data_IF_232418663454
#
_entry.id   IF_232418663454
#
_cell.length_a   1.000
_cell.length_b   1.000
_cell.length_c   1.000
_cell.angle_alpha   90.00
_cell.angle_beta   90.00
_cell.angle_gamma   90.00
#
_symmetry.space_group_name_H-M   'P 1'
#
loop_
_entity.id
_entity.type
_entity.pdbx_description
1 polymer ?
#
# COMPACT_ATOMS: atom_id res chain seq x y z
N UNK A 1 -8.00 9.12 12.29
CA UNK A 1 -7.45 8.82 11.04
C UNK A 1 -8.58 8.52 10.29
N UNK A 2 -8.17 8.39 8.79
CA UNK A 2 -9.09 8.59 8.32
C UNK A 2 -8.54 7.71 6.74
N UNK A 3 -9.07 6.66 6.13
CA UNK A 3 -8.25 5.73 5.38
C UNK A 3 -8.95 5.95 4.15
N UNK A 4 -8.36 6.59 3.07
CA UNK A 4 -8.59 6.40 2.03
C UNK A 4 -7.97 6.11 0.88
N UNK A 5 -8.29 5.86 -0.25
CA UNK A 5 -8.02 4.93 -1.92
C UNK A 5 -6.51 5.86 -2.23
N UNK A 6 -6.10 5.08 -3.28
CA UNK A 6 -4.92 5.78 -4.33
C UNK A 6 -5.52 7.02 -4.37
N UNK A 7 -4.85 8.30 -4.45
CA UNK A 7 -5.00 9.54 -5.33
C UNK A 7 -3.91 9.74 -5.40
N UNK A 8 -3.28 10.71 -6.94
CA UNK A 8 -1.84 11.40 -7.24
C UNK A 8 -1.14 12.29 -6.26
N UNK A 9 -1.85 12.97 -5.92
CA UNK A 9 -0.87 13.64 -4.68
C UNK A 9 -0.71 12.66 -3.79
N UNK A 10 -0.72 12.00 -3.06
CA UNK A 10 0.03 10.54 -2.37
C UNK A 10 1.28 9.91 -2.79
N UNK A 11 1.30 10.02 -4.17
CA UNK A 11 2.19 9.47 -5.13
C UNK A 11 3.37 8.95 -4.36
N UNK A 12 3.70 10.32 -4.54
CA UNK A 12 5.18 10.58 -3.62
C UNK A 12 5.72 10.09 -2.63
N UNK A 13 4.88 10.25 -1.27
CA UNK A 13 4.88 9.60 -0.16
C UNK A 13 4.61 8.34 -0.01
N UNK A 14 3.46 7.55 -0.97
CA UNK A 14 3.94 6.39 -0.60
C UNK A 14 5.11 5.52 -1.64
N UNK A 15 5.72 6.41 -2.51
CA UNK A 15 7.43 5.50 -2.81
C UNK A 15 8.13 5.88 -1.69
N UNK A 16 8.27 7.45 -1.09
CA UNK A 16 9.32 7.26 -0.31
C UNK A 16 8.97 6.61 0.95
N UNK A 17 7.86 6.54 1.47
CA UNK A 17 7.69 6.11 2.60
C UNK A 17 8.11 4.08 2.45
N UNK A 18 7.86 3.51 1.24
CA UNK A 18 8.26 2.24 1.06
C UNK A 18 9.74 1.81 1.01
N UNK A 19 10.03 3.29 0.00
CA UNK A 19 11.97 3.35 0.07
C UNK A 19 12.39 2.90 1.55
N UNK A 20 11.84 4.24 2.70
CA UNK A 20 12.65 4.22 3.89
C UNK A 20 12.16 3.29 4.42
N UNK A 21 10.43 2.01 4.43
CA UNK A 21 10.69 1.00 5.18
C UNK A 21 11.47 0.03 4.43
N UNK A 22 11.63 -0.10 3.46
CA UNK A 22 12.59 -1.31 2.87
C UNK A 22 13.66 -1.29 2.91
N UNK A 23 14.76 0.27 2.96
CA UNK A 23 15.89 0.02 3.31
C UNK A 23 16.31 -0.41 5.02
N UNK A 24 15.04 0.07 5.79
CA UNK A 24 15.18 0.06 7.31
C UNK A 24 14.98 -1.91 6.99
N UNK A 25 14.32 -2.38 6.87
CA UNK A 25 14.16 -3.75 6.84
C UNK A 25 14.76 -4.45 6.16
N UNK A 26 14.98 -4.30 5.22
CA UNK A 26 15.56 -5.08 3.95
C UNK A 26 16.08 -4.11 3.08
N UNK A 27 16.74 -5.19 2.02
CA UNK A 27 17.74 -4.33 1.01
C UNK A 27 16.67 -4.41 -0.28
N UNK A 28 16.88 -2.83 -0.74
CA UNK A 28 15.85 -2.89 -1.86
C UNK A 28 16.61 -3.59 -3.02
N UNK A 29 16.16 -4.05 -3.79
CA UNK A 29 15.63 -4.81 -4.73
C UNK A 29 15.63 -3.77 -6.34
N UNK A 30 15.88 -4.79 -7.59
CA UNK A 30 15.80 -3.92 -8.72
C UNK A 30 14.24 -4.41 -8.80
N UNK A 31 13.19 -5.31 -8.25
CA UNK A 31 11.74 -5.32 -8.58
C UNK A 31 10.70 -4.11 -7.81
N UNK A 32 11.70 -3.85 -6.77
CA UNK A 32 10.82 -3.07 -5.39
C UNK A 32 11.10 -1.58 -6.35
N UNK A 33 11.72 -1.42 -7.20
CA UNK A 33 12.11 0.22 -7.95
C UNK A 33 11.25 0.01 -9.25
N UNK A 34 11.01 -1.65 -9.61
CA UNK A 34 10.09 -1.67 -10.81
C UNK A 34 8.71 -1.00 -10.39
N UNK A 35 8.45 -1.81 -8.99
CA UNK A 35 6.63 -1.60 -8.77
C UNK A 35 6.45 -0.30 -8.40
N UNK A 36 7.94 0.73 -7.16
CA UNK A 36 7.43 2.04 -7.19
C UNK A 36 7.16 2.45 -8.26
N UNK A 37 8.20 2.48 -9.24
CA UNK A 37 7.76 3.19 -10.55
C UNK A 37 7.09 3.06 -11.60
N UNK A 38 5.88 2.00 -10.95
CA UNK A 38 4.73 1.69 -12.09
C UNK A 38 3.22 1.49 -11.11
N UNK A 39 3.12 2.57 -10.13
CA UNK A 39 1.64 2.39 -9.51
C UNK A 39 1.25 2.37 -10.30
N UNK A 40 0.42 3.80 -11.51
CA UNK A 40 -0.36 3.74 -12.04
C UNK A 40 -0.53 2.41 -12.84
N UNK A 41 0.18 1.92 -13.52
CA UNK A 41 0.07 0.68 -14.18
C UNK A 41 -0.23 -0.33 -13.24
N UNK A 42 0.02 -0.47 -12.09
CA UNK A 42 -0.93 -1.79 -11.29
C UNK A 42 -2.48 -1.16 -10.95
N UNK A 43 -2.99 0.12 -10.16
CA UNK A 43 -4.09 0.58 -10.34
C UNK A 43 -4.78 0.16 -11.34
N UNK A 44 -4.20 0.29 -12.89
CA UNK A 44 -4.98 0.07 -14.35
C UNK A 44 -5.52 -1.26 -14.29
N UNK A 45 -4.34 -2.07 -13.74
CA UNK A 45 -4.95 -3.68 -13.90
C UNK A 45 -5.61 -4.11 -12.81
N UNK A 46 -6.01 -2.97 -11.93
CA UNK A 46 -7.63 -3.67 -10.90
C UNK A 46 -6.71 -3.55 -9.50
N UNK A 47 -5.95 -3.33 -9.12
CA UNK A 47 -4.73 -2.82 -7.88
C UNK A 47 -5.49 -1.70 -7.31
N UNK A 48 -4.60 -1.74 -6.10
CA UNK A 48 -5.49 -0.54 -5.28
C UNK A 48 -4.44 0.10 -4.18
N UNK A 49 -4.19 1.17 -3.87
CA UNK A 49 -3.50 1.23 -2.55
C UNK A 49 -4.10 2.37 -1.88
N UNK A 50 -4.03 2.22 -0.48
CA UNK A 50 -4.97 2.65 0.95
C UNK A 50 -3.75 3.22 1.70
N UNK A 51 -4.73 4.47 2.17
CA UNK A 51 -4.11 5.59 2.86
C UNK A 51 -4.53 5.62 4.22
N UNK A 52 -3.83 5.70 5.46
CA UNK A 52 -4.19 5.84 6.65
C UNK A 52 -3.68 7.56 6.77
N UNK A 53 -4.68 8.34 7.18
CA UNK A 53 -4.00 9.59 7.33
C UNK A 53 -4.66 10.07 8.72
N UNK A 54 -3.80 11.31 9.26
CA UNK A 54 -4.01 11.44 10.84
C UNK A 54 -5.39 12.88 10.39
N UNK A 55 -5.18 13.59 11.39
CA UNK A 55 -6.26 14.35 11.97
C UNK A 55 -5.75 15.28 10.66
N UNK A 56 -4.44 15.72 10.46
CA UNK A 56 -4.28 16.91 9.97
C UNK A 56 -3.66 16.43 8.61
N UNK A 57 -4.04 15.33 8.64
CA UNK A 57 -4.14 15.10 6.57
C UNK A 57 -2.66 14.42 6.06
N UNK A 58 -1.63 14.08 7.10
CA UNK A 58 -0.54 13.61 6.66
C UNK A 58 -0.79 12.17 6.93
N UNK A 59 0.09 11.44 6.27
CA UNK A 59 0.37 10.01 5.70
C UNK A 59 1.03 9.17 7.09
N UNK A 60 0.31 8.18 7.35
CA UNK A 60 0.67 7.46 8.73
C UNK A 60 0.84 5.95 8.26
N UNK A 61 0.28 5.63 7.32
CA UNK A 61 0.54 4.17 7.21
C UNK A 61 0.10 3.98 5.12
N UNK A 62 0.40 2.98 4.63
CA UNK A 62 -0.08 2.85 3.33
C UNK A 62 0.22 0.89 3.34
N UNK A 63 -0.76 0.26 1.92
CA UNK A 63 -0.80 -0.91 1.95
C UNK A 63 -0.95 -1.15 0.50
N UNK A 64 -0.40 -1.82 -0.27
CA UNK A 64 -0.62 -2.12 -1.62
C UNK A 64 -1.54 -3.09 -2.34
N UNK A 65 -3.09 -3.35 -2.65
CA UNK A 65 -2.86 -5.04 -3.06
C UNK A 65 -3.36 -5.42 -4.35
N UNK A 66 -2.94 -6.00 -4.73
CA UNK A 66 -3.37 -6.15 -6.63
C UNK A 66 -3.09 -7.51 -7.12
N UNK A 67 -3.24 -7.96 -8.07
CA UNK A 67 -3.25 -9.54 -8.99
C UNK A 67 -1.93 -9.52 -9.05
N UNK A 68 -1.82 -10.93 -9.25
CA UNK A 68 -0.47 -11.74 -9.37
C UNK A 68 -0.93 -12.33 -10.94
N UNK A 69 0.63 -12.33 -11.44
CA UNK A 69 0.69 -13.02 -13.17
C UNK A 69 -0.39 -14.63 -12.86
N UNK A 70 -0.50 -14.90 -12.14
CA UNK A 70 -1.11 -15.86 -11.91
C UNK A 70 -2.58 -15.98 -11.80
N UNK A 71 -3.73 -14.94 -11.30
CA UNK A 71 -4.33 -14.49 -10.95
C UNK A 71 -4.55 -14.54 -9.79
N UNK A 72 -4.07 -14.76 -9.07
CA UNK A 72 -4.05 -14.86 -7.28
C UNK A 72 -3.87 -13.41 -6.87
N UNK A 73 -3.96 -12.67 -5.75
CA UNK A 73 -3.85 -11.49 -5.62
C UNK A 73 -3.20 -11.26 -4.17
N UNK A 74 -2.16 -10.87 -3.95
CA UNK A 74 -1.01 -10.38 -2.58
C UNK A 74 -1.23 -8.66 -2.31
N UNK A 75 -0.80 -8.66 -0.96
CA UNK A 75 0.21 -7.65 -0.71
C UNK A 75 1.22 -7.24 -1.41
N UNK A 76 0.95 -6.09 -1.98
CA UNK A 76 2.53 -6.05 -2.86
C UNK A 76 3.60 -5.00 -2.08
N UNK A 77 2.97 -3.91 -1.38
CA UNK A 77 3.54 -2.86 -0.42
C UNK A 77 2.58 -2.86 0.30
N UNK A 78 3.39 -2.66 1.78
CA UNK A 78 3.24 -2.03 2.82
C UNK A 78 4.24 -1.44 3.50
N UNK A 79 3.68 -0.76 4.10
CA UNK A 79 4.93 0.49 4.90
C UNK A 79 3.91 1.33 5.74
N UNK A 80 5.07 1.79 6.89
CA UNK A 80 4.26 2.39 8.58
C UNK A 80 5.47 3.33 8.77
N UNK A 81 5.15 4.61 8.87
CA UNK A 81 5.70 5.30 9.60
C UNK A 81 6.09 4.97 11.44
N UNK A 82 7.40 4.79 11.37
CA UNK A 82 7.66 4.63 12.98
C UNK A 82 7.25 5.44 13.76
N UNK A 83 6.89 6.19 14.14
CA UNK A 83 5.98 7.43 14.85
C UNK A 83 4.47 6.80 15.00
N UNK A 84 4.13 6.20 14.19
CA UNK A 84 2.98 5.29 14.02
C UNK A 84 2.65 3.89 14.72
N UNK A 85 3.50 3.16 14.91
CA UNK A 85 3.72 1.65 15.05
C UNK A 85 3.16 1.53 16.60
N UNK A 86 1.84 0.52 15.83
CA UNK A 86 0.91 0.17 16.98
C UNK A 86 -0.26 1.53 17.29
N UNK A 87 -0.42 1.93 16.79
CA UNK A 87 -1.68 2.83 16.60
C UNK A 87 -2.74 2.33 15.69
N UNK A 88 -1.79 0.79 15.06
CA UNK A 88 -3.61 0.32 14.45
C UNK A 88 -4.00 0.95 12.98
N UNK A 89 -2.89 2.43 12.32
CA UNK A 89 -2.92 2.23 11.19
C UNK A 89 -2.89 1.78 10.37
N UNK A 90 -1.51 1.00 10.35
CA UNK A 90 -1.21 -0.50 9.39
C UNK A 90 -2.01 -1.21 9.11
N UNK A 91 -2.60 -1.81 9.97
CA UNK A 91 -3.52 -2.06 10.23
C UNK A 91 -4.93 -2.37 9.30
N UNK A 92 -5.47 -0.94 9.54
CA UNK A 92 -6.69 -0.55 9.28
C UNK A 92 -6.69 -0.47 7.77
N UNK A 93 -4.87 -0.14 7.12
CA UNK A 93 -4.64 -0.33 5.92
C UNK A 93 -4.56 -1.63 5.08
N UNK A 94 -4.42 -2.59 5.95
CA UNK A 94 -4.42 -3.58 5.26
C UNK A 94 -6.01 -4.59 5.42
N UNK A 95 -6.70 -3.64 6.44
CA UNK A 95 -8.31 -4.44 6.75
C UNK A 95 -8.98 -3.87 4.76
N UNK A 96 -8.64 -2.12 4.61
CA UNK A 96 -9.07 -1.77 3.49
C UNK A 96 -8.69 -2.99 2.60
N UNK A 97 -7.36 -3.20 2.26
CA UNK A 97 -6.84 -4.07 1.00
C UNK A 97 -7.64 -5.50 1.05
N UNK A 98 -7.96 -6.04 2.24
CA UNK A 98 -8.72 -7.62 2.17
C UNK A 98 -10.38 -6.99 1.23
N UNK A 99 -10.60 -5.92 2.22
CA UNK A 99 -11.94 -5.76 1.99
C UNK A 99 -12.28 -5.20 0.77
N UNK A 100 -11.53 -4.86 -0.36
CA UNK A 100 -11.18 -4.16 -1.43
C UNK A 100 -11.24 -5.29 -1.94
N UNK A 101 -10.78 -6.21 -2.06
CA UNK A 101 -10.31 -7.45 -2.59
C UNK A 101 -11.68 -8.67 -2.40
N UNK A 102 -12.32 -8.45 -1.25
CA UNK A 102 -13.72 -9.38 -1.48
C UNK A 102 -14.56 -8.55 -2.09
N UNK A 103 -14.35 -7.50 -2.31
CA UNK A 103 -15.64 -6.80 -3.31
C UNK A 103 -15.56 -6.92 -4.18
N UNK A 104 -14.74 -7.54 -5.06
CA UNK A 104 -13.78 -8.08 -6.40
C UNK A 104 -14.08 -9.62 -6.31
N UNK A 105 -14.50 -10.17 -5.54
CA UNK A 105 -14.90 -12.11 -5.35
C UNK A 105 -13.26 -12.42 -5.59
N UNK A 106 -12.70 -11.57 -4.82
CA UNK A 106 -11.54 -12.64 -4.62
C UNK A 106 -11.08 -13.40 -3.32
N UNK A 107 -10.94 -14.62 -3.22
CA UNK A 107 -10.91 -15.55 -2.35
C UNK A 107 -10.03 -15.66 -1.04
N UNK A 108 -8.68 -15.48 -2.28
CA UNK A 108 -7.11 -15.89 -1.69
C UNK A 108 -6.55 -14.58 -2.04
N UNK A 109 -6.13 -14.26 -0.80
CA UNK A 109 -4.88 -13.19 -0.77
C UNK A 109 -3.34 -13.80 -0.61
#
# INVERSE_FOLDING_TARGET
>A
MKIIPYSPEYRDEFVELNRAWISKMFVMEPEDERELSNIEGYIQAGGQIFFALDDDGAVMACCMIGPREDGDWEIMKFAAKGMYTGTGAGSACLRACIDYARERGVDRV
#
